data_IF_304723654995
#
_entry.id   IF_304723654995
#
_cell.length_a   1.000
_cell.length_b   1.000
_cell.length_c   1.000
_cell.angle_alpha   90.00
_cell.angle_beta   90.00
_cell.angle_gamma   90.00
#
_symmetry.space_group_name_H-M   'P 1'
#
loop_
_entity.id
_entity.type
_entity.pdbx_description
1 polymer ?
#
# COMPACT_ATOMS: atom_id res chain seq x y z
N UNK A 1 10.80 -5.51 -6.19
CA UNK A 1 11.86 -5.89 -7.05
C UNK A 1 11.58 -4.99 -8.50
N UNK A 2 10.49 -4.20 -9.11
CA UNK A 2 10.78 -2.96 -10.50
C UNK A 2 11.36 -1.62 -9.92
N UNK A 3 11.74 -1.47 -8.50
CA UNK A 3 12.30 -0.23 -8.01
C UNK A 3 13.95 -0.23 -7.96
N UNK A 4 14.55 -0.90 -7.32
CA UNK A 4 15.61 -1.38 -7.55
C UNK A 4 16.66 -1.49 -8.79
N UNK A 5 16.06 -1.62 -9.96
CA UNK A 5 16.25 -1.84 -11.25
C UNK A 5 16.83 -0.08 -11.38
N UNK A 6 16.17 0.91 -10.70
CA UNK A 6 16.46 2.29 -11.24
C UNK A 6 17.75 2.90 -10.10
N UNK A 7 18.38 2.21 -9.02
CA UNK A 7 19.39 2.72 -8.58
C UNK A 7 20.22 1.78 -8.88
N UNK A 8 20.25 0.56 -9.53
CA UNK A 8 21.38 -0.24 -10.32
C UNK A 8 21.64 0.45 -11.38
N UNK A 9 20.97 1.69 -12.46
CA UNK A 9 21.09 2.10 -13.57
C UNK A 9 21.67 3.31 -13.25
N UNK A 10 21.64 4.07 -12.55
CA UNK A 10 22.14 5.31 -11.65
C UNK A 10 24.07 4.85 -10.98
N UNK A 11 24.03 3.68 -10.57
CA UNK A 11 25.54 3.20 -10.07
C UNK A 11 26.02 2.52 -11.45
N UNK A 12 25.32 2.06 -12.42
CA UNK A 12 25.95 1.64 -13.70
C UNK A 12 26.54 2.58 -14.51
N UNK A 13 25.85 4.13 -14.43
CA UNK A 13 25.98 5.10 -14.90
C UNK A 13 27.65 6.06 -14.43
N UNK A 14 27.00 5.99 -13.00
CA UNK A 14 28.53 6.49 -12.03
C UNK A 14 29.94 5.63 -12.40
N UNK A 15 29.54 4.15 -12.81
CA UNK A 15 30.68 3.51 -13.04
C UNK A 15 31.46 3.48 -13.77
N UNK A 16 30.89 3.72 -14.81
CA UNK A 16 30.85 3.73 -16.34
C UNK A 16 31.41 5.31 -16.79
N UNK A 17 30.84 6.60 -16.10
CA UNK A 17 31.90 7.96 -15.66
C UNK A 17 32.94 7.66 -15.48
N UNK A 18 33.04 7.14 -14.53
CA UNK A 18 34.57 6.90 -13.73
C UNK A 18 35.61 5.80 -14.30
N UNK A 19 35.51 4.93 -15.29
CA UNK A 19 35.84 4.31 -16.30
C UNK A 19 36.33 2.89 -15.66
N UNK A 20 35.07 2.68 -13.98
CA UNK A 20 35.92 1.26 -12.81
C UNK A 20 35.69 0.06 -13.82
N UNK A 21 34.28 -0.25 -14.47
CA UNK A 21 34.63 -1.14 -15.50
C UNK A 21 35.63 -1.66 -16.18
N UNK A 22 36.58 -0.81 -17.08
CA UNK A 22 37.21 -0.60 -17.49
C UNK A 22 38.85 -0.95 -17.15
N UNK A 23 38.70 -0.17 -15.79
CA UNK A 23 39.92 0.00 -15.38
C UNK A 23 39.95 -1.24 -13.89
N UNK A 24 39.25 -2.32 -14.15
CA UNK A 24 39.11 -3.36 -12.85
C UNK A 24 40.07 -4.31 -12.80
N UNK A 25 41.13 -4.06 -11.96
CA UNK A 25 42.22 -5.06 -11.17
C UNK A 25 43.60 -4.41 -12.04
N UNK A 26 43.41 -3.16 -12.15
CA UNK A 26 45.03 -2.60 -12.86
C UNK A 26 45.18 -1.87 -11.36
N UNK A 27 46.35 -2.46 -11.18
CA UNK A 27 47.24 -1.93 -9.77
C UNK A 27 47.43 -0.05 -10.21
N UNK A 28 47.36 0.07 -9.02
CA UNK A 28 47.18 1.92 -8.96
C UNK A 28 45.78 2.60 -9.40
N UNK A 29 44.80 1.96 -9.82
CA UNK A 29 43.54 2.09 -10.03
C UNK A 29 42.68 2.18 -8.84
N UNK A 30 42.01 2.62 -8.31
CA UNK A 30 40.93 2.84 -6.84
C UNK A 30 39.64 3.19 -7.47
N UNK A 31 38.89 2.21 -7.47
CA UNK A 31 37.27 2.24 -7.64
C UNK A 31 36.40 2.78 -6.80
N UNK A 32 35.65 3.76 -7.57
CA UNK A 32 34.56 4.11 -6.21
C UNK A 32 33.59 2.76 -5.61
N UNK A 33 33.81 1.80 -6.04
CA UNK A 33 32.97 0.66 -5.57
C UNK A 33 33.82 -0.42 -6.01
N UNK A 34 34.51 -1.35 -4.59
CA UNK A 34 35.16 -2.64 -4.43
C UNK A 34 34.13 -3.67 -5.55
N UNK A 35 34.77 -4.68 -6.06
CA UNK A 35 34.42 -6.24 -5.85
C UNK A 35 33.35 -5.96 -7.35
N UNK A 36 32.74 -4.98 -8.03
CA UNK A 36 31.74 -4.45 -9.45
C UNK A 36 32.76 -4.94 -10.46
N UNK A 37 32.11 -5.86 -11.18
CA UNK A 37 32.72 -6.52 -12.55
C UNK A 37 31.75 -6.48 -13.98
N UNK A 38 30.44 -6.32 -13.60
CA UNK A 38 29.12 -6.85 -14.44
C UNK A 38 28.31 -5.88 -14.04
N UNK A 39 26.62 -5.71 -14.79
CA UNK A 39 25.43 -5.43 -14.29
C UNK A 39 25.03 -5.98 -13.00
N UNK A 40 25.30 -7.16 -13.38
CA UNK A 40 24.89 -7.72 -12.01
C UNK A 40 25.31 -8.03 -10.73
N UNK A 41 26.81 -7.33 -10.75
CA UNK A 41 27.35 -6.92 -9.67
C UNK A 41 26.47 -5.40 -8.96
N UNK A 42 26.33 -5.28 -9.82
CA UNK A 42 26.16 -3.57 -9.63
C UNK A 42 24.56 -3.73 -9.11
N UNK A 43 24.08 -4.27 -9.81
CA UNK A 43 22.34 -4.64 -9.26
C UNK A 43 22.64 -5.34 -8.02
N UNK A 44 23.49 -6.19 -7.58
CA UNK A 44 23.85 -6.61 -6.15
C UNK A 44 24.02 -5.64 -4.74
N UNK A 45 24.90 -5.05 -5.79
CA UNK A 45 25.73 -3.65 -4.80
C UNK A 45 24.22 -2.95 -3.89
N UNK A 46 23.53 -2.52 -5.21
CA UNK A 46 22.14 -1.78 -5.18
C UNK A 46 21.51 -2.56 -4.19
N UNK A 47 21.21 -3.64 -4.15
CA UNK A 47 19.89 -5.01 -3.54
C UNK A 47 20.32 -4.76 -2.10
N UNK A 48 21.78 -4.84 -1.91
CA UNK A 48 22.35 -4.97 -0.66
C UNK A 48 22.05 -3.56 -0.09
N UNK A 49 22.44 -2.36 -0.60
CA UNK A 49 22.35 -1.44 -0.02
C UNK A 49 21.54 -0.98 0.07
N UNK A 50 20.52 -0.98 -0.64
CA UNK A 50 18.95 -0.58 -0.53
C UNK A 50 18.19 -1.21 0.93
N UNK A 51 18.85 -2.43 0.88
CA UNK A 51 18.14 -3.51 1.74
C UNK A 51 19.17 -3.61 3.26
N UNK A 52 19.80 -2.93 3.11
CA UNK A 52 20.87 -2.61 4.48
C UNK A 52 21.63 -4.20 5.06
N UNK A 53 21.58 -5.16 3.81
CA UNK A 53 22.32 -6.63 3.76
C UNK A 53 23.83 -6.60 3.98
N UNK A 54 24.43 -5.79 3.27
CA UNK A 54 25.89 -5.51 3.06
C UNK A 54 26.89 -6.50 3.27
N UNK A 55 26.86 -7.70 2.59
CA UNK A 55 27.03 -8.25 2.55
C UNK A 55 29.49 -8.24 2.92
N UNK A 56 29.64 -7.13 2.07
CA UNK A 56 30.87 -6.59 2.25
C UNK A 56 32.04 -7.63 1.08
N UNK A 57 31.23 -8.11 0.55
CA UNK A 57 31.97 -8.24 -0.95
C UNK A 57 32.09 -7.06 -2.01
N UNK A 58 31.01 -5.63 -1.78
CA UNK A 58 31.36 -5.10 -2.69
C UNK A 58 31.27 -4.21 -1.70
N UNK A 59 32.08 -2.94 -1.56
CA UNK A 59 32.87 -2.24 -0.69
C UNK A 59 32.87 -0.35 -1.46
N UNK A 60 31.90 0.34 -0.64
CA UNK A 60 32.79 2.06 -0.91
C UNK A 60 33.57 2.57 -1.22
N UNK A 61 34.04 3.01 -1.90
CA UNK A 61 35.66 3.58 -1.50
C UNK A 61 35.35 5.39 -1.03
N UNK A 62 36.08 5.56 -0.53
CA UNK A 62 36.21 7.46 -0.43
C UNK A 62 36.76 8.37 -2.02
N UNK A 63 37.08 7.38 -2.96
CA UNK A 63 37.68 8.04 -4.33
C UNK A 63 36.16 8.97 -5.03
N UNK A 64 35.39 8.34 -4.89
CA UNK A 64 34.27 9.04 -5.32
C UNK A 64 33.15 9.99 -4.62
N UNK A 65 33.54 11.16 -3.85
CA UNK A 65 32.43 11.70 -3.18
C UNK A 65 31.06 11.75 -3.77
N UNK A 66 31.27 11.86 -4.98
CA UNK A 66 29.19 12.25 -5.57
C UNK A 66 29.05 10.79 -5.51
N UNK A 67 29.79 9.90 -5.55
CA UNK A 67 29.32 8.37 -5.35
C UNK A 67 28.64 8.19 -3.67
N UNK A 68 29.14 9.06 -2.95
CA UNK A 68 28.75 9.00 -1.61
C UNK A 68 27.69 9.64 -1.00
N UNK A 69 27.64 10.56 -1.85
CA UNK A 69 25.72 11.51 -2.11
C UNK A 69 25.02 10.48 -3.20
N UNK A 70 25.06 10.24 -3.94
CA UNK A 70 23.92 8.81 -4.15
C UNK A 70 23.82 7.91 -3.15
N UNK A 71 24.57 7.30 -2.67
CA UNK A 71 24.35 6.71 -1.38
C UNK A 71 23.75 6.91 -0.20
N UNK A 72 23.85 8.26 -0.39
CA UNK A 72 22.89 8.55 0.86
C UNK A 72 21.40 8.80 0.69
N UNK A 73 21.34 9.58 -0.63
CA UNK A 73 19.93 9.44 -1.38
C UNK A 73 19.03 8.22 -1.82
N UNK A 74 19.74 7.12 -1.87
CA UNK A 74 19.30 5.52 -2.09
C UNK A 74 18.84 5.37 -0.83
N UNK A 75 19.56 5.52 0.49
CA UNK A 75 19.60 4.83 1.52
C UNK A 75 18.14 5.99 2.34
N UNK A 76 17.77 6.81 1.87
CA UNK A 76 16.83 7.75 2.27
C UNK A 76 15.11 7.57 1.77
N UNK A 77 14.96 8.00 0.63
CA UNK A 77 14.44 6.84 -0.71
C UNK A 77 14.36 5.48 0.10
N UNK A 78 14.75 4.38 0.14
CA UNK A 78 14.50 2.89 0.11
C UNK A 78 14.18 2.70 1.80
N UNK A 79 14.50 3.50 2.91
CA UNK A 79 13.44 3.67 4.16
C UNK A 79 12.34 4.37 3.78
N UNK A 80 11.87 5.34 3.40
CA UNK A 80 11.07 5.93 2.92
C UNK A 80 9.68 5.02 2.48
N UNK A 81 10.08 3.95 1.08
CA UNK A 81 9.59 3.28 0.29
C UNK A 81 9.34 2.18 1.44
N UNK A 82 10.30 1.63 2.04
CA UNK A 82 9.67 0.47 3.05
C UNK A 82 8.54 0.93 4.07
N UNK A 83 8.49 2.18 4.86
CA UNK A 83 7.91 2.48 5.44
C UNK A 83 6.09 2.87 5.13
N UNK A 84 6.59 3.20 3.32
CA UNK A 84 4.89 3.55 2.79
C UNK A 84 4.41 2.00 2.77
N UNK A 85 5.04 1.14 2.37
CA UNK A 85 4.85 0.06 2.06
C UNK A 85 4.06 -0.77 3.12
N UNK A 86 5.43 -0.72 4.64
CA UNK A 86 4.39 -1.32 5.51
C UNK A 86 2.98 -0.92 6.01
N UNK A 87 3.12 0.70 6.25
CA UNK A 87 1.88 1.58 6.18
C UNK A 87 0.89 0.88 5.63
N UNK A 88 0.85 0.93 4.06
CA UNK A 88 -0.26 0.36 3.26
C UNK A 88 -0.67 -0.55 3.45
N UNK A 89 0.49 -1.77 3.77
CA UNK A 89 -0.20 -3.34 4.02
C UNK A 89 -1.13 -3.21 5.56
N UNK A 90 -0.47 -2.33 6.54
CA UNK A 90 -0.50 -2.30 7.89
C UNK A 90 -2.35 -1.73 7.88
N UNK A 91 -2.61 -0.72 6.74
CA UNK A 91 -3.82 0.21 6.92
C UNK A 91 -4.95 -1.39 6.13
N UNK A 92 -4.54 -1.47 5.03
CA UNK A 92 -5.25 -2.91 4.58
C UNK A 92 -5.48 -3.88 5.38
N UNK A 93 -4.38 -4.57 6.31
CA UNK A 93 -5.01 -4.93 7.07
C UNK A 93 -5.78 -5.43 8.93
N UNK A 94 -5.33 -3.74 8.63
CA UNK A 94 -6.57 -2.86 9.77
C UNK A 94 -7.94 -2.61 9.63
N UNK A 95 -8.50 -2.62 8.19
CA UNK A 95 -9.20 -2.19 7.96
C UNK A 95 -10.36 -3.39 8.25
N UNK A 96 -11.66 -3.28 8.97
CA UNK A 96 -12.17 -4.30 9.31
C UNK A 96 -13.22 -4.70 8.77
N UNK A 97 -12.78 -5.35 7.15
CA UNK A 97 -13.56 -6.02 6.23
C UNK A 97 -14.70 -6.99 6.42
N UNK A 98 -14.20 -7.99 7.75
CA UNK A 98 -15.14 -9.26 7.94
C UNK A 98 -15.90 -8.64 8.84
N UNK A 99 -16.36 -7.93 9.25
CA UNK A 99 -17.15 -7.18 10.37
C UNK A 99 -18.62 -7.42 9.92
N UNK A 100 -18.52 -6.91 8.69
CA UNK A 100 -20.07 -6.87 7.50
C UNK A 100 -20.31 -8.53 7.71
N UNK A 101 -19.69 -9.61 7.63
CA UNK A 101 -20.22 -10.66 7.65
C UNK A 101 -20.69 -11.60 8.92
N UNK A 102 -20.58 -10.97 9.73
CA UNK A 102 -21.06 -11.23 11.44
C UNK A 102 -22.22 -10.60 11.93
N UNK A 103 -22.58 -9.29 10.67
CA UNK A 103 -23.83 -8.61 10.82
C UNK A 103 -24.96 -9.48 10.40
N UNK A 104 -26.10 -9.84 10.60
CA UNK A 104 -27.13 -10.73 10.14
C UNK A 104 -28.23 -9.88 10.05
N UNK A 105 -28.81 -9.87 9.33
CA UNK A 105 -30.41 -9.45 8.57
C UNK A 105 -31.59 -10.76 9.00
N UNK A 106 -32.92 -10.47 9.37
CA UNK A 106 -33.58 -11.40 9.59
C UNK A 106 -34.02 -11.66 7.90
N UNK A 107 -34.22 -13.23 7.82
CA UNK A 107 -34.60 -13.25 6.00
C UNK A 107 -36.07 -12.68 5.24
N UNK A 108 -36.88 -12.48 6.39
CA UNK A 108 -38.26 -11.83 6.50
C UNK A 108 -38.43 -10.59 6.84
N UNK A 109 -38.73 -9.16 6.89
CA UNK A 109 -40.17 -8.34 7.31
C UNK A 109 -41.26 -8.92 7.36
N UNK A 110 -41.61 -8.22 8.62
CA UNK A 110 -42.93 -8.10 9.34
C UNK A 110 -43.98 -7.24 9.04
N UNK A 111 -44.95 -7.36 8.77
CA UNK A 111 -45.55 -6.17 9.16
C UNK A 111 -46.85 -7.03 10.39
N UNK A 112 -46.83 -5.88 11.72
CA UNK A 112 -48.13 -6.51 12.15
C UNK A 112 -48.22 -5.07 13.02
N UNK A 113 -49.60 -5.61 13.79
CA UNK A 113 -49.88 -4.41 14.33
C UNK A 113 -49.37 -4.12 15.88
N UNK A 114 -48.88 -3.32 16.46
CA UNK A 114 -48.42 -2.87 17.98
C UNK A 114 -48.83 -1.65 18.50
N UNK A 115 -49.47 -1.69 19.61
CA UNK A 115 -50.52 -0.67 20.18
C UNK A 115 -51.32 0.15 19.56
N UNK A 116 -52.09 -0.48 18.32
CA UNK A 116 -53.31 -0.29 17.41
C UNK A 116 -52.29 0.34 16.29
N UNK A 117 -51.03 0.43 15.96
CA UNK A 117 -50.14 0.82 15.23
C UNK A 117 -49.83 0.05 14.32
N UNK A 118 -49.69 0.23 13.01
CA UNK A 118 -48.81 -0.95 12.10
C UNK A 118 -47.42 -0.57 11.98
N UNK A 119 -46.79 -1.31 12.25
CA UNK A 119 -44.96 -1.79 12.43
C UNK A 119 -44.34 -2.38 11.06
N UNK A 120 -43.53 -1.73 10.37
CA UNK A 120 -42.09 -2.89 10.00
C UNK A 120 -41.85 -3.33 10.49
N UNK A 121 -41.37 -4.38 10.62
CA UNK A 121 -40.16 -4.75 11.51
C UNK A 121 -39.05 -6.00 11.13
N UNK A 122 -37.75 -5.68 11.39
CA UNK A 122 -37.01 -6.77 10.76
C UNK A 122 -35.84 -7.04 12.07
N UNK A 123 -35.09 -8.03 12.03
CA UNK A 123 -34.02 -7.84 13.20
C UNK A 123 -32.99 -8.16 12.43
N UNK A 124 -32.17 -7.52 13.47
CA UNK A 124 -30.28 -7.62 13.48
C UNK A 124 -29.66 -8.26 14.16
N UNK A 125 -29.05 -8.96 13.99
CA UNK A 125 -28.21 -9.91 15.25
C UNK A 125 -26.40 -9.77 15.09
N UNK A 126 -26.04 -9.62 15.94
CA UNK A 126 -24.41 -9.62 16.00
C UNK A 126 -23.60 -11.02 16.57
N UNK A 127 -23.35 -11.80 15.27
CA UNK A 127 -22.48 -13.09 15.76
C UNK A 127 -21.38 -12.74 16.74
N UNK A 128 -20.53 -11.75 16.87
CA UNK A 128 -19.56 -12.10 17.70
C UNK A 128 -19.71 -11.71 19.17
N UNK A 129 -19.16 -12.08 20.60
CA UNK A 129 -19.00 -12.04 21.61
C UNK A 129 -18.44 -10.04 21.52
N UNK A 130 -18.19 -9.37 20.65
CA UNK A 130 -17.46 -8.06 21.21
C UNK A 130 -18.81 -6.97 20.37
N UNK A 131 -18.73 -6.21 21.19
CA UNK A 131 -19.64 -4.78 21.38
C UNK A 131 -19.50 -4.47 19.82
N UNK A 132 -20.21 -4.42 19.32
CA UNK A 132 -20.28 -2.29 18.41
C UNK A 132 -20.30 -1.42 19.06
N UNK A 133 -19.79 -0.30 19.36
CA UNK A 133 -19.90 0.92 19.92
C UNK A 133 -20.21 1.69 18.80
N UNK A 134 -21.42 2.81 19.04
CA UNK A 134 -21.94 3.69 18.54
C UNK A 134 -22.77 3.35 17.20
N UNK A 135 -23.46 1.62 17.76
CA UNK A 135 -24.50 1.05 16.71
C UNK A 135 -25.46 2.22 15.92
N UNK A 136 -25.41 2.87 14.72
CA UNK A 136 -26.68 3.05 14.85
C UNK A 136 -27.20 2.95 13.21
N UNK A 137 -28.49 2.25 13.63
CA UNK A 137 -29.75 1.95 12.31
C UNK A 137 -30.35 2.89 11.68
N UNK A 138 -30.69 2.79 10.35
CA UNK A 138 -30.99 3.74 9.22
C UNK A 138 -31.65 2.81 7.83
N UNK A 139 -32.95 3.12 7.96
CA UNK A 139 -33.50 2.46 7.02
C UNK A 139 -34.17 3.11 5.56
N UNK A 140 -33.95 2.64 4.35
CA UNK A 140 -34.56 3.59 3.43
C UNK A 140 -35.50 2.73 2.52
N UNK A 141 -36.53 3.21 2.09
CA UNK A 141 -37.26 2.85 1.08
C UNK A 141 -36.55 3.18 0.03
N UNK A 142 -36.45 2.52 -1.21
CA UNK A 142 -36.09 2.88 -2.54
C UNK A 142 -37.02 2.57 -3.38
N UNK A 143 -37.68 3.16 -4.18
CA UNK A 143 -38.67 3.01 -5.40
C UNK A 143 -38.91 3.94 -6.43
N UNK A 144 -39.59 3.58 -7.49
CA UNK A 144 -39.52 4.24 -8.68
C UNK A 144 -40.81 6.00 -8.51
N UNK A 145 -40.10 6.95 -8.69
CA UNK A 145 -40.94 7.49 -8.60
C UNK A 145 -40.59 8.37 -9.93
N UNK A 146 -41.89 9.47 -10.34
CA UNK A 146 -42.27 10.01 -11.10
C UNK A 146 -42.33 11.36 -10.66
N UNK A 147 -41.53 12.47 -10.88
CA UNK A 147 -41.93 13.88 -10.40
C UNK A 147 -42.92 14.67 -10.83
N UNK A 148 -43.42 15.92 -10.64
CA UNK A 148 -44.66 16.45 -11.43
C UNK A 148 -44.25 16.99 -12.35
N UNK A 149 -43.22 17.50 -12.92
CA UNK A 149 -42.53 17.67 -14.08
C UNK A 149 -42.14 16.94 -14.80
N UNK A 150 -42.75 15.94 -14.74
CA UNK A 150 -42.42 14.14 -15.47
C UNK A 150 -41.20 13.95 -15.54
N UNK A 151 -40.10 14.04 -14.64
CA UNK A 151 -38.88 13.34 -14.20
C UNK A 151 -39.20 11.78 -13.58
N UNK A 152 -38.57 10.52 -14.44
CA UNK A 152 -38.56 9.71 -13.80
C UNK A 152 -37.34 9.26 -12.48
N UNK A 153 -37.57 9.02 -11.92
CA UNK A 153 -36.43 8.82 -11.03
C UNK A 153 -36.28 7.25 -10.32
N UNK A 154 -35.50 6.33 -11.22
CA UNK A 154 -35.18 5.09 -11.18
C UNK A 154 -35.32 4.40 -9.81
N UNK A 155 -34.57 5.01 -9.24
CA UNK A 155 -34.02 4.92 -7.87
C UNK A 155 -34.34 5.80 -6.73
N UNK A 156 -35.28 6.54 -6.42
CA UNK A 156 -35.75 7.24 -5.28
C UNK A 156 -35.40 6.66 -3.78
N UNK A 157 -34.93 7.62 -3.35
CA UNK A 157 -34.61 6.83 -1.99
C UNK A 157 -34.88 7.68 -0.88
N UNK A 158 -35.83 7.10 0.34
CA UNK A 158 -36.54 7.69 1.34
C UNK A 158 -36.19 7.33 2.24
N UNK A 159 -36.20 8.37 3.62
CA UNK A 159 -34.90 7.59 5.27
C UNK A 159 -36.52 7.33 6.23
N UNK A 160 -36.69 5.92 6.51
CA UNK A 160 -38.14 5.60 6.90
C UNK A 160 -37.78 6.28 8.33
N UNK A 161 -38.34 6.53 9.22
CA UNK A 161 -38.50 7.17 10.70
C UNK A 161 -38.83 6.19 11.25
#
# INVERSE_FOLDING_TARGET
MKFSNGFALVWWIILVAHDDIRNFGKNGWKPCVEGVQSFASIFLFSLETQHTIGYGFHRMTSECPGAIVILCLQSIAGVLIEALMVGVVFAKLSRPKKRSETLVFSRHAVVCQRDGQLYLMFRVGDMRKSHILEAHVRAQIITKRTTVEGEVLPIHQEEIK
#
